data_IF_292418427177
#
_entry.id   IF_292418427177
#
_cell.length_a   1.000
_cell.length_b   1.000
_cell.length_c   1.000
_cell.angle_alpha   90.00
_cell.angle_beta   90.00
_cell.angle_gamma   90.00
#
_symmetry.space_group_name_H-M   'P 1'
#
loop_
_entity.id
_entity.type
_entity.pdbx_description
1 polymer ?
#
# COMPACT_ATOMS: atom_id res chain seq x y z
N UNK A 1 -11.58 -23.28 6.12
CA UNK A 1 -10.72 -22.46 5.16
C UNK A 1 -10.48 -22.68 3.68
N UNK A 2 -11.11 -21.56 3.19
CA UNK A 2 -11.47 -21.95 1.58
C UNK A 2 -9.81 -21.70 1.29
N UNK A 3 -9.27 -22.43 0.00
CA UNK A 3 -8.21 -22.55 -0.50
C UNK A 3 -8.08 -20.92 -1.28
N UNK A 4 -7.64 -19.89 -0.84
CA UNK A 4 -7.75 -18.83 -1.69
C UNK A 4 -6.52 -19.07 -2.32
N UNK A 5 -6.59 -19.50 -4.21
CA UNK A 5 -5.30 -19.34 -4.97
C UNK A 5 -5.20 -17.76 -5.24
N UNK A 6 -4.26 -17.36 -4.82
CA UNK A 6 -3.50 -16.08 -4.83
C UNK A 6 -3.10 -16.11 -6.42
N UNK A 7 -2.20 -16.74 -6.80
CA UNK A 7 -1.73 -17.16 -8.27
C UNK A 7 -1.98 -17.89 -8.94
N UNK A 8 -1.94 -18.70 -10.07
CA UNK A 8 -2.12 -19.93 -10.59
C UNK A 8 -0.57 -20.22 -10.98
N UNK A 9 0.41 -19.55 -10.66
CA UNK A 9 1.96 -19.87 -10.69
C UNK A 9 2.32 -20.62 -9.62
N UNK A 10 3.20 -21.09 -9.60
CA UNK A 10 4.72 -21.76 -8.85
C UNK A 10 5.24 -20.33 -7.71
N UNK A 11 4.50 -19.48 -7.56
CA UNK A 11 5.46 -18.34 -6.67
C UNK A 11 5.21 -18.55 -4.81
N UNK A 12 4.34 -19.46 -4.32
CA UNK A 12 4.90 -19.49 -2.82
C UNK A 12 5.88 -19.72 -2.46
N UNK A 13 6.57 -19.05 -0.85
CA UNK A 13 7.62 -19.64 -0.65
C UNK A 13 7.12 -20.31 0.73
N UNK A 14 7.97 -21.74 1.37
CA UNK A 14 7.94 -21.62 2.73
C UNK A 14 8.96 -20.68 3.61
N UNK A 15 8.69 -20.37 4.67
CA UNK A 15 9.39 -19.47 5.44
C UNK A 15 9.30 -19.56 6.88
N UNK A 16 10.53 -19.71 7.39
CA UNK A 16 10.63 -20.13 8.74
C UNK A 16 9.73 -19.22 9.71
N UNK A 17 9.05 -20.09 10.45
CA UNK A 17 8.31 -20.31 11.40
C UNK A 17 8.19 -18.55 12.34
N UNK A 18 7.58 -17.94 12.48
CA UNK A 18 7.72 -16.20 13.23
C UNK A 18 8.83 -15.14 12.63
N UNK A 19 8.60 -16.37 11.31
CA UNK A 19 9.61 -14.90 10.59
C UNK A 19 9.57 -14.23 9.56
N UNK A 20 10.12 -13.65 8.27
CA UNK A 20 10.17 -13.27 7.14
C UNK A 20 10.69 -13.66 6.33
N UNK A 21 11.76 -14.51 6.53
CA UNK A 21 12.70 -15.22 5.82
C UNK A 21 12.59 -16.27 5.05
N UNK A 22 12.93 -16.40 4.36
CA UNK A 22 12.71 -17.55 2.78
C UNK A 22 13.48 -18.95 3.34
N UNK A 23 13.29 -20.75 3.76
CA UNK A 23 13.84 -21.27 4.29
C UNK A 23 14.91 -21.90 2.76
N UNK A 24 14.61 -21.45 1.76
CA UNK A 24 15.40 -21.53 0.08
C UNK A 24 16.44 -20.18 0.14
N UNK A 25 17.24 -20.84 -0.11
CA UNK A 25 18.23 -19.65 -0.36
C UNK A 25 18.37 -19.26 -2.17
N UNK A 26 17.62 -20.10 -2.75
CA UNK A 26 17.70 -19.53 -4.24
C UNK A 26 15.70 -18.82 -4.54
N UNK A 27 15.08 -18.90 -3.71
CA UNK A 27 14.12 -18.35 -3.46
C UNK A 27 13.57 -17.51 -4.12
N UNK A 28 14.64 -16.56 -4.97
CA UNK A 28 14.08 -15.24 -6.02
C UNK A 28 13.62 -16.09 -7.03
N UNK A 29 14.24 -17.30 -7.83
CA UNK A 29 13.98 -18.08 -8.91
C UNK A 29 13.22 -19.64 -8.63
N UNK A 30 12.98 -19.82 -7.73
CA UNK A 30 12.27 -21.06 -7.19
C UNK A 30 11.17 -21.26 -6.22
N UNK A 31 10.22 -20.51 -6.62
CA UNK A 31 8.97 -20.47 -6.44
C UNK A 31 8.44 -21.87 -6.33
N UNK A 32 7.44 -22.09 -5.42
CA UNK A 32 6.56 -23.52 -5.04
C UNK A 32 5.39 -23.16 -5.41
N UNK A 33 4.48 -24.31 -5.51
CA UNK A 33 3.09 -24.47 -5.11
C UNK A 33 2.83 -24.02 -4.14
N UNK A 34 1.31 -23.83 -3.89
CA UNK A 34 1.17 -23.41 -2.03
C UNK A 34 1.31 -24.37 -1.25
N UNK A 35 0.46 -25.91 -1.92
CA UNK A 35 1.20 -27.29 -0.79
C UNK A 35 1.78 -27.61 -0.53
N UNK A 36 2.92 -27.39 -1.32
CA UNK A 36 4.56 -27.99 -1.55
C UNK A 36 5.17 -26.64 0.01
N UNK A 37 4.49 -25.22 -0.08
CA UNK A 37 4.68 -24.14 0.87
C UNK A 37 4.29 -24.65 2.11
N UNK A 38 2.98 -24.87 1.99
CA UNK A 38 2.46 -25.06 3.28
C UNK A 38 2.92 -26.16 4.30
N UNK A 39 3.56 -27.44 3.48
CA UNK A 39 3.92 -28.74 4.01
C UNK A 39 5.03 -28.12 4.98
N UNK A 40 5.71 -27.36 5.02
CA UNK A 40 6.94 -27.29 5.68
C UNK A 40 6.64 -26.52 7.15
N UNK A 41 5.53 -26.10 7.75
CA UNK A 41 4.92 -26.03 9.51
C UNK A 41 5.20 -24.71 9.66
N UNK A 42 5.77 -23.65 8.54
CA UNK A 42 5.79 -22.22 8.87
C UNK A 42 5.90 -21.63 8.15
N UNK A 43 5.82 -20.00 7.87
CA UNK A 43 4.70 -19.07 7.53
C UNK A 43 4.92 -19.33 5.95
N UNK A 44 4.16 -18.45 5.59
CA UNK A 44 3.73 -18.48 3.98
C UNK A 44 4.16 -17.04 3.35
N UNK A 45 4.92 -17.07 2.47
CA UNK A 45 5.56 -16.34 1.51
C UNK A 45 4.94 -16.14 0.26
N UNK A 46 5.12 -14.73 -0.65
CA UNK A 46 4.81 -14.91 -1.58
C UNK A 46 5.85 -14.30 -3.01
N UNK A 47 6.26 -14.80 -3.57
CA UNK A 47 6.90 -13.94 -5.01
C UNK A 47 6.25 -13.02 -5.31
N UNK A 48 6.95 -11.89 -5.47
CA UNK A 48 6.31 -10.88 -6.79
C UNK A 48 6.83 -10.34 -7.88
N UNK A 49 6.07 -9.82 -8.86
CA UNK A 49 6.50 -9.84 -9.95
C UNK A 49 6.16 -10.40 -11.01
N UNK A 50 6.70 -10.82 -12.68
CA UNK A 50 6.31 -11.60 -13.32
C UNK A 50 6.03 -12.83 -12.75
N UNK A 51 6.73 -13.71 -12.02
CA UNK A 51 6.66 -14.73 -11.59
C UNK A 51 4.81 -15.15 -10.62
N UNK A 52 4.42 -14.54 -10.46
CA UNK A 52 3.04 -14.44 -9.55
C UNK A 52 2.02 -13.54 -10.49
N UNK A 53 2.10 -12.67 -11.09
CA UNK A 53 1.96 -11.50 -11.58
C UNK A 53 1.08 -10.77 -10.70
N UNK A 54 1.79 -10.69 -9.61
CA UNK A 54 1.37 -9.82 -8.53
C UNK A 54 2.44 -8.81 -8.23
N UNK A 55 1.52 -7.78 -7.76
CA UNK A 55 2.54 -7.01 -7.04
C UNK A 55 1.90 -6.41 -5.65
N UNK A 56 2.72 -6.43 -4.62
CA UNK A 56 2.16 -5.51 -3.31
C UNK A 56 2.34 -4.31 -2.62
N UNK A 57 1.48 -3.37 -2.35
CA UNK A 57 1.29 -2.30 -1.74
C UNK A 57 1.35 -2.80 -0.16
N UNK A 58 2.52 -2.13 0.25
CA UNK A 58 2.86 -2.32 2.03
C UNK A 58 2.56 -1.05 2.30
N UNK A 59 1.81 -0.75 3.43
CA UNK A 59 1.67 0.24 3.82
C UNK A 59 2.03 0.65 4.93
N UNK A 60 2.97 1.36 5.49
CA UNK A 60 3.93 1.37 6.96
C UNK A 60 3.39 2.53 7.79
N UNK A 61 2.83 3.42 7.46
CA UNK A 61 2.22 3.98 8.66
C UNK A 61 0.35 4.53 8.04
N UNK A 62 0.10 5.09 9.86
CA UNK A 62 -1.55 4.99 9.75
C UNK A 62 -1.98 6.01 8.63
N UNK A 63 -1.01 6.61 8.00
CA UNK A 63 -1.85 7.63 7.32
C UNK A 63 -1.83 7.30 5.77
N UNK A 64 -1.19 6.19 5.22
CA UNK A 64 -1.14 5.59 4.46
C UNK A 64 -1.87 4.69 4.52
N UNK A 65 -2.56 3.84 5.34
CA UNK A 65 -3.43 3.04 5.25
C UNK A 65 -4.54 3.87 5.55
N UNK A 66 -4.84 5.07 6.54
CA UNK A 66 -5.98 5.99 6.44
C UNK A 66 -6.74 5.97 4.73
N UNK A 67 -5.57 6.83 4.06
CA UNK A 67 -5.84 7.40 2.63
C UNK A 67 -5.78 6.55 1.18
N UNK A 68 -5.64 4.64 2.08
CA UNK A 68 -5.46 4.00 0.90
C UNK A 68 -6.65 3.69 -0.17
N UNK A 69 -7.83 4.20 0.58
CA UNK A 69 -8.81 2.88 -0.19
C UNK A 69 -9.49 3.88 -0.88
N UNK A 70 -9.18 5.95 -0.58
CA UNK A 70 -9.31 6.74 -1.48
C UNK A 70 -8.66 7.17 -2.52
N UNK A 71 -7.17 6.46 -2.52
CA UNK A 71 -5.92 7.19 -3.32
C UNK A 71 -5.92 5.52 -4.46
N UNK A 72 -5.55 4.97 -3.80
CA UNK A 72 -5.51 3.67 -4.77
C UNK A 72 -6.45 2.81 -5.39
N UNK A 73 -6.03 2.27 -6.60
CA UNK A 73 -6.92 1.48 -7.28
C UNK A 73 -7.67 0.47 -6.45
N UNK A 74 -9.21 0.15 -6.64
CA UNK A 74 -9.44 -1.69 -5.62
C UNK A 74 -8.63 -2.43 -6.25
N UNK A 75 -7.95 -3.29 -4.45
CA UNK A 75 -7.33 -4.07 -4.59
C UNK A 75 -7.70 -5.54 -4.92
N UNK A 76 -7.32 -6.67 -5.32
CA UNK A 76 -7.72 -7.70 -5.48
C UNK A 76 -7.55 -8.63 -4.17
N UNK A 77 -6.83 -8.27 -3.15
CA UNK A 77 -6.61 -8.88 -2.07
C UNK A 77 -6.36 -7.56 -0.94
N UNK A 78 -6.90 -7.36 0.27
CA UNK A 78 -6.37 -6.95 1.37
C UNK A 78 -6.06 -7.94 2.79
N UNK A 79 -4.94 -7.47 3.44
CA UNK A 79 -4.78 -8.22 4.21
C UNK A 79 -3.91 -7.52 5.57
N UNK A 80 -4.02 -7.67 6.91
CA UNK A 80 -2.82 -7.12 8.11
C UNK A 80 -2.87 -8.21 8.41
N UNK A 81 -2.45 -7.01 10.37
CA UNK A 81 -2.18 -7.95 11.20
C UNK A 81 -3.01 -7.54 12.44
N UNK A 82 -4.38 -6.94 12.35
CA UNK A 82 -5.32 -6.43 13.22
C UNK A 82 -5.17 -4.51 13.77
N UNK A 83 -3.87 -3.82 12.85
CA UNK A 83 -3.43 -2.71 13.68
C UNK A 83 -3.86 -1.80 12.86
N UNK A 84 -3.86 -0.62 13.03
CA UNK A 84 -4.16 0.45 12.12
C UNK A 84 -3.01 1.00 11.35
N UNK A 85 -1.37 0.70 12.01
CA UNK A 85 -0.55 1.47 11.70
C UNK A 85 -0.17 0.75 10.29
N UNK A 86 -0.55 -0.75 9.84
CA UNK A 86 0.11 -1.11 8.81
C UNK A 86 -0.93 -2.23 7.78
N UNK A 87 -0.66 -2.22 6.69
CA UNK A 87 -1.75 -3.61 5.81
C UNK A 87 -0.73 -3.38 4.34
N UNK A 88 -1.05 -4.04 3.46
CA UNK A 88 -1.09 -4.35 2.09
C UNK A 88 -2.25 -4.54 1.21
N UNK A 89 -1.46 -4.32 0.28
CA UNK A 89 -3.08 -4.15 -1.12
C UNK A 89 -2.00 -4.66 -2.37
N UNK A 90 -2.96 -6.28 -2.56
CA UNK A 90 -2.47 -7.23 -3.33
C UNK A 90 -3.44 -6.81 -4.62
N UNK A 91 -2.15 -6.41 -5.40
CA UNK A 91 -2.62 -6.49 -6.91
C UNK A 91 -2.10 -7.26 -8.42
N UNK A 92 -3.80 -7.61 -9.18
CA UNK A 92 -3.13 -8.54 -10.05
C UNK A 92 -2.35 -7.12 -11.07
N UNK A 93 -1.64 -7.49 -11.93
CA UNK A 93 -1.01 -6.92 -12.83
C UNK A 93 -0.80 -7.65 -14.15
N UNK A 94 -0.95 -6.79 -15.47
CA UNK A 94 -0.35 -6.72 -16.78
C UNK A 94 0.68 -6.83 -16.84
N UNK A 95 1.29 -5.67 -16.25
CA UNK A 95 3.05 -5.40 -16.15
C UNK A 95 3.37 -5.09 -14.74
N UNK A 96 4.33 -5.76 -14.71
CA UNK A 96 5.35 -5.80 -13.75
C UNK A 96 6.50 -4.61 -13.15
N UNK A 97 6.88 -3.95 -12.09
CA UNK A 97 8.64 -3.42 -12.27
C UNK A 97 9.09 -4.01 -10.92
N UNK A 98 10.20 -3.09 -10.66
CA UNK A 98 11.15 -2.83 -9.82
C UNK A 98 10.14 -2.95 -8.03
N UNK A 99 10.65 -3.04 -7.11
CA UNK A 99 10.16 -2.46 -5.57
C UNK A 99 10.58 -1.07 -5.48
N UNK A 100 9.81 -0.45 -5.26
CA UNK A 100 9.90 1.16 -4.97
C UNK A 100 9.19 1.44 -3.67
N UNK A 101 10.64 2.02 -2.73
CA UNK A 101 10.25 2.91 -1.53
C UNK A 101 10.10 4.13 -1.23
N UNK A 102 9.16 4.51 -0.65
CA UNK A 102 8.81 5.80 -0.45
C UNK A 102 9.11 6.08 1.71
N UNK A 103 9.66 6.85 1.66
CA UNK A 103 10.20 7.27 2.98
C UNK A 103 9.80 8.65 3.54
N UNK A 104 9.10 9.58 4.51
CA UNK A 104 9.63 10.59 4.99
C UNK A 104 10.58 11.09 5.43
N UNK A 105 10.35 12.31 6.45
CA UNK A 105 11.89 12.72 7.48
C UNK A 105 12.01 11.66 8.65
N UNK A 106 13.27 11.80 8.61
CA UNK A 106 13.51 10.81 9.77
C UNK A 106 14.04 9.43 9.72
N UNK A 107 14.87 8.98 10.39
CA UNK A 107 15.10 7.95 10.50
C UNK A 107 13.56 6.33 10.75
N UNK A 108 13.60 5.61 9.83
CA UNK A 108 12.81 4.64 10.05
C UNK A 108 11.40 5.13 9.43
N UNK A 109 11.01 6.01 8.50
CA UNK A 109 10.16 6.72 8.39
C UNK A 109 9.49 6.23 6.83
N UNK A 110 9.44 5.12 6.60
CA UNK A 110 8.52 4.33 5.82
C UNK A 110 7.56 4.70 5.85
N UNK A 111 6.68 5.13 4.33
CA UNK A 111 4.93 5.69 4.83
C UNK A 111 4.69 4.84 3.25
N UNK A 112 5.10 3.89 2.50
CA UNK A 112 4.81 3.47 1.51
C UNK A 112 5.67 2.73 0.95
N UNK A 113 5.65 0.94 0.69
CA UNK A 113 6.25 0.30 -0.25
C UNK A 113 5.53 0.15 -1.68
N UNK A 114 5.90 0.09 -3.20
CA UNK A 114 5.47 -0.75 -4.13
C UNK A 114 6.24 -1.92 -4.07
N UNK A 115 5.84 -3.06 -4.22
CA UNK A 115 6.96 -4.31 -3.95
C UNK A 115 6.79 -4.61 -5.34
N UNK A 116 7.37 -5.46 -5.95
CA UNK A 116 7.38 -6.09 -7.36
C UNK A 116 8.72 -7.00 -7.64
N UNK A 117 9.19 -6.91 -9.13
CA UNK A 117 10.34 -8.02 -9.08
C UNK A 117 11.59 -7.61 -8.10
N UNK A 118 11.72 -9.57 -8.26
CA UNK A 118 12.67 -9.75 -7.06
C UNK A 118 12.87 -9.98 -5.35
N UNK A 119 11.26 -9.48 -4.91
CA UNK A 119 10.74 -9.32 -3.78
C UNK A 119 9.60 -10.20 -3.31
N UNK A 120 9.45 -10.46 -2.47
CA UNK A 120 8.29 -11.55 -1.55
C UNK A 120 7.75 -10.68 -0.67
N UNK A 121 6.85 -11.02 -0.18
CA UNK A 121 5.59 -10.54 1.00
C UNK A 121 4.89 -11.63 1.45
N UNK A 122 5.17 -11.36 2.82
CA UNK A 122 4.82 -12.51 3.82
C UNK A 122 3.09 -12.26 3.88
N UNK A 123 2.25 -13.79 3.69
CA UNK A 123 0.64 -13.42 3.22
C UNK A 123 0.14 -14.39 4.88
N UNK A 124 -1.17 -13.95 4.91
CA UNK A 124 -1.93 -15.26 5.66
C UNK A 124 -1.85 -16.46 4.85
N UNK A 125 -1.74 -17.33 6.23
CA UNK A 125 -2.02 -17.52 7.65
C UNK A 125 -0.72 -17.32 8.58
N UNK A 126 0.23 -16.50 7.85
CA UNK A 126 1.55 -16.49 8.93
C UNK A 126 0.98 -15.43 9.77
N UNK A 127 2.49 -15.95 11.29
CA UNK A 127 2.61 -15.26 11.85
C UNK A 127 3.82 -14.63 12.03
N UNK A 128 3.40 -12.76 12.66
CA UNK A 128 4.48 -12.00 12.05
C UNK A 128 5.56 -12.46 13.27
N UNK A 129 6.68 -12.13 13.44
CA UNK A 129 7.80 -11.82 13.80
C UNK A 129 7.48 -11.24 16.02
N UNK A 130 6.50 -10.40 15.92
CA UNK A 130 5.78 -10.07 16.75
C UNK A 130 5.01 -10.97 17.71
N UNK A 131 4.71 -11.88 17.05
CA UNK A 131 3.60 -12.71 17.33
C UNK A 131 2.02 -12.19 16.70
N UNK A 132 1.50 -11.71 16.55
CA UNK A 132 0.84 -11.28 15.60
C UNK A 132 0.42 -12.42 14.70
N UNK A 133 -0.70 -12.47 13.92
CA UNK A 133 -1.41 -13.36 13.04
C UNK A 133 -1.61 -12.46 11.70
N UNK A 134 -1.29 -12.69 10.66
CA UNK A 134 -1.92 -12.15 9.21
C UNK A 134 -3.40 -12.64 9.20
N UNK A 135 -3.94 -12.11 9.13
CA UNK A 135 -5.10 -12.32 7.87
C UNK A 135 -6.05 -11.62 6.84
N UNK A 136 -6.35 -12.32 5.81
CA UNK A 136 -7.02 -11.65 4.56
C UNK A 136 -8.04 -11.09 5.75
N UNK A 137 -8.51 -9.31 5.17
CA UNK A 137 -9.52 -8.85 5.10
C UNK A 137 -10.86 -8.70 4.49
N UNK A 138 -9.85 -8.89 3.20
CA UNK A 138 -10.94 -8.50 2.11
C UNK A 138 -10.62 -9.31 0.93
N UNK A 139 -10.83 -9.84 -0.37
CA UNK A 139 -10.82 -10.30 -1.76
C UNK A 139 -12.06 -9.60 -2.79
N UNK A 140 -11.51 -9.15 -3.72
CA UNK A 140 -12.48 -8.92 -4.97
C UNK A 140 -11.66 -9.71 -5.94
N UNK A 141 -12.40 -10.66 -6.71
CA UNK A 141 -12.04 -11.51 -7.42
C UNK A 141 -12.03 -10.47 -9.14
N UNK A 142 -13.21 -9.67 -8.75
CA UNK A 142 -13.33 -8.16 -10.16
C UNK A 142 -13.13 -7.54 -10.25
N UNK A 143 -11.86 -7.96 -9.14
CA UNK A 143 -11.36 -6.09 -9.31
C UNK A 143 -9.84 -6.09 -10.35
N UNK A 144 -9.84 -5.29 -11.63
CA UNK A 144 -8.98 -4.58 -12.55
C UNK A 144 -7.78 -5.22 -12.61
N UNK A 145 -7.01 -5.87 -13.12
CA UNK A 145 -5.72 -5.78 -13.35
C UNK A 145 -5.25 -4.38 -13.25
N UNK A 146 -3.66 -4.34 -13.46
CA UNK A 146 -3.25 -2.46 -13.11
C UNK A 146 -1.79 -3.05 -13.86
N UNK A 147 -0.99 -1.90 -14.72
CA UNK A 147 0.27 -1.46 -14.81
C UNK A 147 1.31 -0.99 -13.41
N UNK A 148 2.00 -1.51 -13.71
CA UNK A 148 3.06 -1.07 -12.84
C UNK A 148 3.07 0.30 -13.03
N UNK A 149 3.20 1.20 -14.18
CA UNK A 149 3.66 2.53 -13.99
C UNK A 149 2.61 3.18 -13.63
N UNK A 150 0.98 2.57 -14.01
CA UNK A 150 -0.26 3.29 -13.07
C UNK A 150 -0.14 3.73 -11.40
N UNK A 151 -0.07 2.06 -11.44
CA UNK A 151 -0.16 1.86 -9.55
C UNK A 151 1.16 2.90 -8.61
N UNK A 152 1.84 2.73 -9.50
CA UNK A 152 3.30 3.58 -9.02
C UNK A 152 2.97 5.15 -9.14
N UNK A 153 2.52 5.75 -9.86
CA UNK A 153 1.53 7.13 -9.84
C UNK A 153 0.61 7.58 -8.64
N UNK A 154 -0.02 6.31 -8.56
CA UNK A 154 -1.09 6.61 -7.34
C UNK A 154 -0.30 5.80 -6.10
N UNK A 155 0.72 5.04 -5.73
CA UNK A 155 1.33 4.77 -4.23
C UNK A 155 2.22 6.24 -4.06
N UNK A 156 2.58 6.81 -5.39
CA UNK A 156 3.80 7.73 -5.20
C UNK A 156 2.86 8.94 -4.58
N UNK A 157 1.41 9.42 -5.33
CA UNK A 157 0.27 10.11 -4.51
C UNK A 157 0.16 9.80 -3.55
N UNK A 158 -0.11 8.49 -2.93
CA UNK A 158 -0.39 8.30 -1.78
C UNK A 158 1.04 8.58 -0.55
N UNK A 159 1.62 8.71 -0.69
CA UNK A 159 3.62 8.41 -0.57
C UNK A 159 2.85 10.02 -0.04
N UNK A 160 3.37 11.23 -0.71
CA UNK A 160 2.87 12.26 -0.76
C UNK A 160 1.58 12.83 -0.12
N UNK A 161 0.80 12.29 0.29
CA UNK A 161 -0.54 12.95 0.88
C UNK A 161 -0.15 12.39 2.13
N UNK A 162 0.34 10.81 2.04
CA UNK A 162 0.92 10.30 4.02
C UNK A 162 1.74 11.69 4.28
N UNK A 163 2.63 12.13 3.86
CA UNK A 163 3.41 13.00 4.56
C UNK A 163 3.29 14.19 4.55
N UNK A 164 2.00 14.72 4.01
CA UNK A 164 1.09 16.18 4.21
C UNK A 164 0.13 15.71 5.12
N UNK A 165 -0.12 14.85 5.62
CA UNK A 165 -0.92 14.08 6.76
C UNK A 165 -0.02 14.49 7.89
N UNK A 166 1.15 13.65 7.57
CA UNK A 166 2.39 13.85 9.25
C UNK A 166 2.76 15.12 9.86
N UNK A 167 2.91 15.87 8.41
CA UNK A 167 3.07 17.25 8.65
C UNK A 167 1.51 18.29 8.97
N UNK A 168 0.72 17.70 9.28
CA UNK A 168 -0.73 18.77 9.30
C UNK A 168 -0.74 19.04 10.89
N UNK A 169 0.05 19.67 11.33
CA UNK A 169 0.01 20.08 12.86
C UNK A 169 0.03 21.73 12.88
N UNK A 170 -0.63 21.98 13.93
CA UNK A 170 -1.31 23.45 14.19
C UNK A 170 -0.20 24.66 13.62
N UNK A 171 -1.16 25.75 13.13
CA UNK A 171 0.35 26.69 12.79
C UNK A 171 0.49 26.34 10.88
N UNK A 172 0.58 25.07 10.81
CA UNK A 172 1.04 24.70 9.39
C UNK A 172 -0.04 24.17 8.03
N UNK A 173 -1.31 23.81 8.90
CA UNK A 173 -2.20 23.60 8.19
C UNK A 173 -2.95 24.11 6.57
N UNK A 174 -3.04 25.32 7.05
CA UNK A 174 -3.52 26.08 6.13
C UNK A 174 -2.59 26.76 5.05
N UNK A 175 -1.38 26.85 5.02
CA UNK A 175 -0.51 26.64 4.10
C UNK A 175 -0.02 25.23 3.32
N UNK A 176 -0.38 24.14 3.91
CA UNK A 176 -0.27 22.70 3.40
C UNK A 176 -1.35 22.79 2.66
N UNK A 177 -2.67 22.63 2.99
CA UNK A 177 -3.98 22.76 2.03
C UNK A 177 -3.65 23.58 1.05
N UNK A 178 -3.10 24.97 1.08
CA UNK A 178 -2.69 25.65 -0.30
C UNK A 178 -1.83 25.13 -0.89
N UNK A 179 -0.63 25.18 -0.71
CA UNK A 179 0.36 25.07 -1.46
C UNK A 179 0.33 23.30 -2.00
N UNK A 180 -0.27 22.34 -1.63
CA UNK A 180 -0.18 20.90 -1.63
C UNK A 180 -1.32 20.78 -2.97
N UNK A 181 -2.36 21.67 -2.72
CA UNK A 181 -3.48 21.61 -3.48
C UNK A 181 -3.16 22.33 -4.44
N UNK A 182 -2.43 23.46 -4.82
CA UNK A 182 -1.87 24.15 -5.95
C UNK A 182 -0.72 23.29 -6.75
N UNK A 183 -0.03 22.38 -5.95
CA UNK A 183 0.73 21.51 -6.93
C UNK A 183 0.18 20.40 -7.22
N UNK A 184 -1.08 19.66 -6.91
CA UNK A 184 -1.13 18.64 -7.47
C UNK A 184 -2.24 19.53 -8.66
N UNK A 185 -3.13 20.17 -8.16
CA UNK A 185 -3.84 21.11 -9.74
C UNK A 185 -3.11 21.29 -10.97
N UNK A 186 -1.62 21.81 -10.66
CA UNK A 186 -0.65 21.52 -11.76
C UNK A 186 -0.07 20.31 -12.43
N UNK A 187 -0.27 18.82 -11.56
CA UNK A 187 -0.21 17.76 -11.74
C UNK A 187 -0.96 16.78 -12.35
N UNK A 188 -2.12 17.88 -12.81
CA UNK A 188 -3.71 17.20 -13.37
C UNK A 188 -4.07 16.18 -12.23
N UNK A 189 -3.65 16.49 -10.87
CA UNK A 189 -4.74 15.69 -9.74
C UNK A 189 -6.02 16.17 -10.03
N UNK A 190 -6.91 15.00 -10.24
CA UNK A 190 -8.73 15.65 -9.99
C UNK A 190 -9.09 16.03 -8.97
N UNK A 191 -9.23 17.75 -9.37
CA UNK A 191 -9.85 18.53 -7.89
C UNK A 191 -10.59 17.68 -6.89
N UNK A 192 -11.79 16.70 -7.72
CA UNK A 192 -12.13 15.86 -6.35
C UNK A 192 -11.77 15.24 -5.82
N UNK A 193 -10.98 14.45 -6.24
CA UNK A 193 -10.55 13.34 -5.30
C UNK A 193 -9.27 14.34 -4.26
N UNK A 194 -8.73 15.20 -4.87
CA UNK A 194 -8.32 15.93 -4.08
C UNK A 194 -8.98 16.79 -2.77
N UNK A 195 -9.84 16.99 -2.71
CA UNK A 195 -10.80 17.28 -1.70
C UNK A 195 -11.24 16.67 -1.11
N UNK A 196 -11.49 15.26 -1.48
CA UNK A 196 -11.67 14.59 -0.77
C UNK A 196 -10.57 13.73 0.39
N UNK A 197 -9.24 14.03 0.11
CA UNK A 197 -7.94 13.68 0.14
C UNK A 197 -7.52 14.54 1.39
N UNK A 198 -7.83 15.72 1.33
CA UNK A 198 -7.80 16.77 2.46
C UNK A 198 -8.76 16.64 3.37
N UNK A 199 -10.35 16.30 3.06
CA UNK A 199 -11.06 16.40 3.97
C UNK A 199 -10.28 14.85 4.91
N UNK A 200 -9.97 13.71 4.43
CA UNK A 200 -9.91 12.93 4.58
C UNK A 200 -8.46 13.04 5.62
N UNK A 201 -7.22 14.03 5.51
CA UNK A 201 -6.24 14.27 6.26
C UNK A 201 -6.86 15.16 7.54
N UNK A 202 -7.74 16.00 7.14
CA UNK A 202 -8.60 16.35 8.11
C UNK A 202 -8.83 15.66 9.36
N UNK A 203 -9.33 14.50 8.83
CA UNK A 203 -10.43 13.68 9.72
C UNK A 203 -9.17 12.82 10.75
N UNK A 204 -8.12 12.12 10.08
CA UNK A 204 -7.02 11.38 10.33
C UNK A 204 -6.26 12.54 11.27
N UNK A 205 -6.37 13.69 11.21
CA UNK A 205 -5.32 14.56 12.38
C UNK A 205 -6.26 15.06 13.17
N UNK A 206 -7.62 15.29 13.17
CA UNK A 206 -8.62 16.05 14.09
C UNK A 206 -8.96 17.29 13.75
N UNK A 207 -8.07 17.66 12.63
CA UNK A 207 -8.59 19.37 12.54
C UNK A 207 -9.92 19.22 12.05
N UNK A 208 -10.50 20.52 12.64
CA UNK A 208 -12.06 20.82 13.55
C UNK A 208 -12.25 22.09 12.43
N UNK A 209 -11.33 22.35 11.53
CA UNK A 209 -11.25 23.63 10.22
C UNK A 209 -11.74 22.86 8.89
N UNK A 210 -11.81 21.50 9.09
CA UNK A 210 -12.25 21.05 7.78
C UNK A 210 -12.79 21.55 6.41
N UNK A 211 -13.50 22.57 6.19
CA UNK A 211 -14.25 23.24 5.28
C UNK A 211 -13.21 24.19 4.67
N UNK A 212 -12.82 24.96 5.87
CA UNK A 212 -11.62 25.86 5.23
C UNK A 212 -10.84 25.38 4.36
N UNK A 213 -10.25 23.90 4.86
CA UNK A 213 -8.91 23.15 4.17
C UNK A 213 -9.72 22.47 3.05
N UNK A 214 -10.67 22.79 2.50
CA UNK A 214 -11.46 22.23 0.99
C UNK A 214 -12.11 23.14 0.43
N UNK A 215 -11.66 24.06 0.89
CA UNK A 215 -12.07 25.88 0.61
C UNK A 215 -10.79 26.04 -0.14
N UNK A 216 -9.59 25.91 0.50
CA UNK A 216 -8.13 26.35 -0.07
C UNK A 216 -8.17 25.39 -1.29
N UNK A 217 -8.77 24.02 -1.53
CA UNK A 217 -8.46 23.08 -3.06
C UNK A 217 -9.35 24.05 -3.79
N UNK A 218 -11.06 24.56 -3.72
CA UNK A 218 -11.95 24.84 -4.54
C UNK A 218 -11.11 26.69 -4.96
N UNK A 219 -10.56 27.18 -4.35
CA UNK A 219 -9.97 28.71 -4.73
C UNK A 219 -8.59 28.73 -5.63
N UNK A 220 -8.03 27.11 -5.25
CA UNK A 220 -6.72 26.87 -5.88
C UNK A 220 -6.92 27.26 -7.76
N UNK A 221 -8.06 26.14 -8.28
CA UNK A 221 -8.88 25.87 -9.13
C UNK A 221 -8.92 27.29 -9.99
N UNK A 222 -7.93 27.41 -11.38
CA UNK A 222 -8.34 28.29 -12.35
C UNK A 222 -7.24 29.68 -11.48
N UNK A 223 -6.30 29.56 -10.60
CA UNK A 223 -5.46 30.49 -11.10
C UNK A 223 -3.97 30.26 -11.55
N UNK A 224 -4.02 31.03 -11.82
CA UNK A 224 -2.32 31.30 -12.73
C UNK A 224 -0.95 30.33 -12.43
#
# INVERSE_FOLDING_TARGET
MTNIIICAQDAYLALYPRSKKPVDVNWPDEGKSLEQALATNGNLGLLLGPKSDVMDVDLDCKEAKGLADLILPKPFAQFDRGTSDSGHYLYKATTCGPTKKFSGNGPKSTLVELRGDGSQTMIPPSIHPDGSRLDFTEFDQDAPEVEYADLLKSVSFLAACSEIAQLWESGRRHELALSFSGLCLKQEIDPQLLVQVIQRICRITGDLEEQDRMNCVRTSVGKP
#
